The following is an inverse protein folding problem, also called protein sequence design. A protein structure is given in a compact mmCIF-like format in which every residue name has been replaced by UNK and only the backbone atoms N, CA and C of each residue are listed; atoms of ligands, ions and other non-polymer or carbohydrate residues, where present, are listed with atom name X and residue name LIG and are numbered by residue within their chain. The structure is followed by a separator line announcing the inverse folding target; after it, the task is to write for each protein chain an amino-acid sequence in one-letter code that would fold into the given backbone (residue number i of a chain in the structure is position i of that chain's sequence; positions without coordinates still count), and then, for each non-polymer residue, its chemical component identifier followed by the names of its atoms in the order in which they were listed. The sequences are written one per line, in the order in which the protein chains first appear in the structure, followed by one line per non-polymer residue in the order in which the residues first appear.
data_IF_616835775608
#
_entry.id   IF_616835775608
#
_cell.length_a   1.000
_cell.length_b   1.000
_cell.length_c   1.000
_cell.angle_alpha   90.00
_cell.angle_beta   90.00
_cell.angle_gamma   90.00
#
_symmetry.space_group_name_H-M   'P 1'
#
loop_
_entity.id
_entity.type
_entity.pdbx_description
1 polymer ?
#
# COMPACT_ATOMS: atom_id res chain seq x y z
N UNK A 1 -29.04 -29.04 59.37
CA UNK A 1 -28.90 -27.36 58.80
C UNK A 1 -29.24 -27.78 57.40
N UNK A 2 -30.51 -27.11 56.83
CA UNK A 2 -30.97 -26.89 55.49
C UNK A 2 -29.64 -26.34 54.68
N UNK A 3 -29.74 -26.34 52.90
CA UNK A 3 -29.83 -25.40 52.08
C UNK A 3 -29.61 -26.06 50.73
N UNK A 4 -30.90 -26.82 50.57
CA UNK A 4 -31.65 -26.33 49.13
C UNK A 4 -30.35 -25.75 48.07
N UNK A 5 -30.76 -26.54 46.68
CA UNK A 5 -30.36 -26.00 45.55
C UNK A 5 -29.17 -25.07 44.61
N UNK A 6 -28.74 -25.82 43.78
CA UNK A 6 -28.95 -24.89 42.51
C UNK A 6 -28.80 -25.75 40.81
N UNK A 7 -29.40 -26.17 40.11
CA UNK A 7 -30.04 -26.42 38.93
C UNK A 7 -29.27 -26.23 37.69
N UNK A 8 -28.34 -27.13 36.93
CA UNK A 8 -27.35 -26.29 35.76
C UNK A 8 -28.58 -26.58 34.89
N UNK A 9 -28.42 -24.90 34.40
CA UNK A 9 -29.28 -24.23 33.60
C UNK A 9 -28.11 -24.48 32.07
N UNK A 10 -27.69 -25.33 30.97
CA UNK A 10 -27.48 -25.31 30.12
C UNK A 10 -28.04 -24.46 29.21
N UNK A 11 -28.03 -23.37 28.59
CA UNK A 11 -28.53 -22.57 27.45
C UNK A 11 -27.28 -21.66 26.95
N UNK A 12 -26.76 -22.29 25.16
CA UNK A 12 -26.46 -21.75 24.23
C UNK A 12 -25.81 -20.72 24.13
N UNK A 13 -24.20 -21.51 24.15
CA UNK A 13 -23.11 -20.90 23.70
C UNK A 13 -23.63 -20.02 22.29
N UNK A 14 -23.87 -18.59 21.84
CA UNK A 14 -24.16 -17.95 20.77
C UNK A 14 -22.26 -17.93 20.22
N UNK A 15 -22.13 -18.65 18.72
CA UNK A 15 -21.23 -18.72 18.07
C UNK A 15 -21.10 -17.64 17.27
N UNK A 16 -20.84 -16.14 18.12
CA UNK A 16 -20.60 -15.29 17.00
C UNK A 16 -19.52 -15.56 15.64
N UNK A 17 -19.87 -16.75 14.76
CA UNK A 17 -19.39 -16.29 13.44
C UNK A 17 -19.64 -15.18 12.90
N UNK A 18 -18.35 -14.16 13.55
CA UNK A 18 -17.63 -12.81 12.77
C UNK A 18 -16.61 -13.18 11.80
N UNK A 19 -17.21 -13.13 10.48
CA UNK A 19 -16.89 -13.16 9.24
C UNK A 19 -14.85 -12.41 9.85
N UNK A 20 -14.49 -13.50 9.25
CA UNK A 20 -12.73 -12.80 9.53
C UNK A 20 -12.52 -11.63 8.40
N UNK A 21 -13.39 -10.49 8.11
CA UNK A 21 -12.82 -9.62 7.07
C UNK A 21 -10.88 -9.54 7.06
N UNK A 22 -10.68 -10.60 6.06
CA UNK A 22 -9.55 -10.62 6.22
C UNK A 22 -9.48 -8.99 5.22
N UNK A 23 -8.82 -8.08 5.97
CA UNK A 23 -8.41 -6.73 5.88
C UNK A 23 -7.07 -7.22 5.01
N UNK A 24 -7.11 -6.16 3.61
CA UNK A 24 -6.21 -6.04 3.11
C UNK A 24 -4.61 -6.12 3.73
N UNK A 25 -4.00 -7.42 3.87
CA UNK A 25 -2.89 -6.96 4.56
C UNK A 25 -2.08 -5.53 4.49
N UNK A 26 -2.17 -4.83 5.25
CA UNK A 26 -1.57 -3.49 5.57
C UNK A 26 -0.02 -3.36 5.17
N UNK A 27 0.07 -3.25 4.25
CA UNK A 27 1.25 -3.32 3.26
C UNK A 27 1.63 -2.18 4.63
N UNK A 28 2.88 -2.24 5.37
CA UNK A 28 3.16 -1.65 6.47
C UNK A 28 3.54 -0.26 5.84
N UNK A 29 2.48 0.52 7.00
CA UNK A 29 1.99 2.20 6.19
C UNK A 29 2.69 2.94 6.63
N UNK A 30 4.08 3.15 6.08
CA UNK A 30 5.31 4.18 6.24
C UNK A 30 4.49 5.55 5.72
N UNK A 31 3.86 5.89 6.54
CA UNK A 31 3.33 7.54 6.74
C UNK A 31 4.43 8.46 6.62
N UNK A 32 4.87 9.15 5.70
CA UNK A 32 5.97 10.37 5.65
C UNK A 32 6.04 11.15 7.84
N UNK A 33 7.05 11.92 7.35
CA UNK A 33 7.46 12.45 8.38
C UNK A 33 6.69 13.48 8.67
N UNK A 34 6.21 13.76 9.83
CA UNK A 34 5.01 14.73 9.78
C UNK A 34 3.94 14.93 9.21
N UNK A 35 3.28 13.41 8.87
CA UNK A 35 2.00 13.15 8.33
C UNK A 35 1.42 12.49 9.22
N UNK A 36 -0.04 12.07 9.20
CA UNK A 36 -0.87 11.68 10.11
C UNK A 36 -1.99 11.38 9.21
N UNK A 37 -2.70 10.65 9.97
CA UNK A 37 -4.20 9.88 9.61
C UNK A 37 -4.38 9.47 8.05
N UNK A 38 -3.57 8.26 7.66
CA UNK A 38 -3.86 8.08 6.40
C UNK A 38 -4.90 7.65 6.02
N UNK A 39 -5.64 7.96 4.68
CA UNK A 39 -6.43 7.89 4.26
C UNK A 39 -6.24 6.86 2.39
N UNK A 40 -6.98 5.71 2.58
CA UNK A 40 -6.37 4.83 1.61
C UNK A 40 -7.42 5.82 0.17
N UNK A 41 -6.69 5.87 -0.95
CA UNK A 41 -7.28 6.27 -2.46
C UNK A 41 -7.24 5.09 -2.63
N UNK A 42 -5.90 4.24 -3.08
CA UNK A 42 -6.32 3.48 -4.38
C UNK A 42 -5.34 2.58 -4.07
N UNK A 43 -5.00 1.23 -4.92
CA UNK A 43 -3.83 0.25 -4.38
C UNK A 43 -3.92 -0.70 -5.92
N UNK A 44 -2.96 -0.91 -5.95
CA UNK A 44 -2.48 -2.08 -7.59
C UNK A 44 -1.36 -3.06 -7.69
N UNK A 45 -1.80 -4.05 -8.06
CA UNK A 45 -0.70 -4.67 -8.09
C UNK A 45 0.76 -4.55 -9.13
N UNK A 46 1.49 -4.55 -8.49
CA UNK A 46 2.96 -3.95 -9.34
C UNK A 46 3.42 -5.61 -9.88
N UNK A 47 2.85 -5.66 -11.29
CA UNK A 47 3.61 -6.64 -12.33
C UNK A 47 4.90 -6.98 -12.51
N UNK A 48 5.49 -8.33 -12.76
CA UNK A 48 6.81 -8.14 -13.58
C UNK A 48 6.72 -9.39 -14.62
N UNK A 49 7.24 -9.03 -15.73
CA UNK A 49 7.02 -10.03 -16.66
C UNK A 49 8.07 -10.70 -17.34
N UNK A 50 8.86 -11.61 -17.26
CA UNK A 50 9.62 -12.01 -18.56
C UNK A 50 8.93 -12.97 -19.79
N UNK A 51 8.75 -12.64 -21.16
CA UNK A 51 8.22 -13.71 -21.93
C UNK A 51 6.84 -13.14 -21.80
N UNK A 52 6.77 -14.73 -21.64
CA UNK A 52 4.94 -15.37 -21.31
C UNK A 52 4.57 -15.50 -19.83
N UNK A 53 5.81 -15.36 -19.06
CA UNK A 53 5.45 -15.57 -17.63
C UNK A 53 4.84 -14.14 -16.83
N UNK A 54 4.17 -13.70 -16.34
CA UNK A 54 3.67 -12.33 -15.17
C UNK A 54 3.71 -12.78 -13.92
N UNK A 55 3.98 -11.88 -12.47
CA UNK A 55 4.01 -12.65 -11.50
C UNK A 55 4.37 -11.34 -10.91
N UNK A 56 3.34 -10.90 -9.54
CA UNK A 56 3.32 -10.12 -8.69
C UNK A 56 4.65 -9.78 -7.87
N UNK A 57 5.11 -8.63 -7.59
CA UNK A 57 6.45 -8.68 -7.28
C UNK A 57 6.14 -7.81 -6.22
N UNK A 58 4.93 -6.86 -6.14
CA UNK A 58 4.74 -5.80 -4.89
C UNK A 58 3.45 -5.02 -4.66
N UNK A 59 2.85 -4.16 -4.41
CA UNK A 59 2.45 -3.57 -4.55
C UNK A 59 2.67 -2.17 -4.42
N UNK A 60 1.60 -1.16 -5.14
CA UNK A 60 1.70 0.27 -4.78
C UNK A 60 0.36 1.03 -4.39
N UNK A 61 0.21 2.11 -3.17
CA UNK A 61 -0.83 2.34 -2.87
C UNK A 61 -0.50 4.06 -3.06
N UNK A 62 -1.51 4.54 -2.79
CA UNK A 62 -1.64 6.01 -3.25
C UNK A 62 -2.81 6.29 -1.75
N UNK A 63 -2.19 7.26 -1.23
CA UNK A 63 -2.62 7.85 0.21
C UNK A 63 -2.53 9.04 0.00
N UNK A 64 -4.25 9.79 0.66
CA UNK A 64 -3.85 11.45 1.29
C UNK A 64 -4.05 11.09 3.13
N UNK A 65 -3.55 12.17 3.41
CA UNK A 65 -3.15 12.36 5.13
C UNK A 65 -3.10 13.94 5.14
N UNK A 66 -2.88 14.04 6.83
CA UNK A 66 -3.03 15.31 7.26
C UNK A 66 -1.05 15.33 7.42
N UNK A 67 -0.42 16.50 6.75
CA UNK A 67 0.97 16.16 6.93
C UNK A 67 1.23 17.73 7.34
N UNK A 68 1.65 18.28 8.78
CA UNK A 68 1.80 19.79 8.91
C UNK A 68 1.12 20.56 8.94
N UNK A 69 -0.28 20.23 9.13
CA UNK A 69 -1.79 21.18 9.38
C UNK A 69 -2.09 21.59 7.60
N UNK A 70 -1.81 20.20 7.28
CA UNK A 70 -2.06 20.99 5.59
C UNK A 70 -2.44 18.92 4.40
N UNK A 71 -3.05 18.96 4.11
CA UNK A 71 -3.85 17.69 3.75
C UNK A 71 -2.72 17.43 2.52
N UNK A 72 -1.83 16.49 2.34
CA UNK A 72 -1.22 15.88 1.03
C UNK A 72 -1.39 14.43 0.68
N UNK A 73 -1.14 14.27 -0.91
CA UNK A 73 -1.20 12.84 -1.05
C UNK A 73 0.74 12.42 -1.34
N UNK A 74 0.47 11.10 -1.27
CA UNK A 74 1.91 10.15 -1.40
C UNK A 74 1.04 8.80 -2.01
N UNK A 75 2.67 8.21 -2.53
CA UNK A 75 2.59 6.85 -2.89
C UNK A 75 3.17 6.20 -2.27
N UNK A 76 3.05 4.98 -2.29
CA UNK A 76 3.51 3.86 -0.85
C UNK A 76 3.62 2.49 -1.93
N UNK A 77 5.10 2.16 -1.63
CA UNK A 77 5.30 0.77 -2.37
C UNK A 77 5.84 -0.59 -1.17
N UNK A 78 5.29 -1.12 -1.29
CA UNK A 78 5.98 -2.60 -0.77
C UNK A 78 6.35 -3.53 -1.86
N UNK A 79 7.39 -3.78 -1.76
CA UNK A 79 7.95 -5.56 -2.26
C UNK A 79 8.34 -6.56 -2.09
N UNK A 80 7.80 -7.93 -2.43
CA UNK A 80 7.51 -8.88 -1.82
C UNK A 80 8.81 -9.21 -1.56
N UNK A 81 9.23 -10.42 -1.21
CA UNK A 81 10.75 -10.91 -0.70
C UNK A 81 11.07 -11.94 -2.14
N UNK A 82 12.54 -11.39 -1.86
CA UNK A 82 13.25 -11.77 -3.51
C UNK A 82 13.40 -10.66 -4.39
N UNK A 83 12.79 -8.81 -4.55
CA UNK A 83 12.96 -7.93 -4.85
C UNK A 83 13.43 -7.05 -4.14
N UNK A 84 14.23 -6.09 -4.86
CA UNK A 84 14.55 -4.78 -3.75
C UNK A 84 15.14 -3.79 -5.08
N UNK A 85 14.75 -2.63 -3.81
CA UNK A 85 14.44 -1.38 -4.80
C UNK A 85 16.19 -1.18 -5.57
N UNK A 86 16.28 -0.34 -6.76
CA UNK A 86 17.65 -0.38 -7.19
C UNK A 86 17.25 0.95 -8.38
N UNK A 87 17.38 2.13 -7.98
CA UNK A 87 16.83 3.20 -8.96
C UNK A 87 15.53 2.85 -8.98
N UNK A 88 14.45 2.66 -8.06
CA UNK A 88 13.01 2.93 -8.13
C UNK A 88 12.84 4.04 -8.47
N UNK A 89 11.77 4.79 -8.83
CA UNK A 89 10.92 5.72 -8.55
C UNK A 89 9.54 5.64 -8.63
N UNK A 90 9.33 6.61 -7.42
CA UNK A 90 8.24 6.64 -6.77
C UNK A 90 7.63 7.88 -6.45
N UNK A 91 6.75 8.28 -7.25
CA UNK A 91 5.60 9.57 -7.05
C UNK A 91 4.13 9.36 -6.89
N UNK A 92 3.79 10.77 -6.94
CA UNK A 92 2.19 11.01 -7.07
C UNK A 92 2.54 11.82 -9.02
N UNK A 93 1.54 10.79 -9.88
CA UNK A 93 1.70 11.74 -11.25
C UNK A 93 0.21 12.21 -11.54
N UNK A 94 0.09 13.52 -11.93
CA UNK A 94 -1.16 14.06 -12.44
C UNK A 94 -1.87 13.00 -14.01
N UNK A 95 -2.82 13.88 -14.56
CA UNK A 95 -3.85 13.11 -16.02
C UNK A 95 -2.59 13.75 -17.24
N UNK A 96 -1.91 14.96 -16.75
CA UNK A 96 -1.31 15.58 -17.63
C UNK A 96 -0.17 15.29 -17.76
N UNK A 97 0.64 13.71 -17.05
CA UNK A 97 1.74 13.35 -16.64
C UNK A 97 3.05 13.96 -16.44
N UNK A 98 2.44 15.20 -15.21
CA UNK A 98 3.68 15.95 -14.33
C UNK A 98 3.36 14.85 -13.17
N UNK A 99 5.53 14.86 -12.49
CA UNK A 99 6.06 14.09 -12.00
C UNK A 99 5.53 14.87 -10.28
N UNK A 100 5.11 14.63 -9.09
CA UNK A 100 5.09 15.09 -7.73
C UNK A 100 5.36 14.53 -6.55
N UNK A 101 5.97 14.98 -5.82
CA UNK A 101 6.85 14.15 -4.84
C UNK A 101 7.99 12.98 -4.77
N UNK A 102 8.04 13.19 -6.27
CA UNK A 102 9.15 11.98 -6.61
C UNK A 102 10.51 11.79 -5.44
N UNK A 103 10.76 10.51 -5.67
CA UNK A 103 11.77 10.05 -4.91
C UNK A 103 12.39 8.81 -5.58
N UNK A 104 13.64 8.76 -5.11
CA UNK A 104 14.14 7.58 -6.34
C UNK A 104 15.00 6.78 -5.44
N UNK A 105 14.46 5.36 -4.86
CA UNK A 105 15.11 4.41 -4.45
C UNK A 105 16.34 3.39 -4.78
N UNK A 106 17.21 2.70 -3.72
CA UNK A 106 18.16 2.74 -4.51
C UNK A 106 18.41 0.90 -3.48
N UNK A 107 17.47 0.98 -2.43
CA UNK A 107 17.55 -0.33 -1.43
C UNK A 107 16.23 -0.30 -0.97
N UNK A 108 15.94 -1.88 -0.27
CA UNK A 108 14.97 -1.93 0.50
C UNK A 108 13.87 -2.08 -0.57
N UNK A 109 12.63 -2.92 0.60
CA UNK A 109 11.31 -3.14 0.06
C UNK A 109 9.96 -1.98 0.01
N UNK A 110 10.49 -1.57 1.43
CA UNK A 110 9.16 -0.53 1.99
C UNK A 110 10.00 0.93 1.82
N UNK A 111 9.01 1.36 0.88
CA UNK A 111 9.00 3.55 0.61
C UNK A 111 8.31 3.47 0.12
N UNK A 112 8.44 5.56 0.59
CA UNK A 112 7.28 6.13 -0.01
C UNK A 112 7.94 7.40 -0.66
N UNK A 113 6.84 7.94 -1.21
CA UNK A 113 7.38 9.18 -1.91
C UNK A 113 7.49 10.08 -1.02
N UNK A 114 7.69 11.39 -1.38
CA UNK A 114 7.84 12.82 -0.78
C UNK A 114 6.20 13.30 -0.72
N UNK A 115 5.38 13.77 0.67
CA UNK A 115 4.19 14.28 0.44
C UNK A 115 3.67 15.64 -0.28
N UNK A 116 2.78 15.36 -1.10
CA UNK A 116 2.87 16.49 -2.00
C UNK A 116 1.63 17.36 -1.99
N UNK A 117 1.11 18.60 -2.32
CA UNK A 117 -0.15 19.24 -2.89
C UNK A 117 -0.95 18.96 -4.11
N UNK A 118 -1.46 17.98 -4.42
CA UNK A 118 -2.28 17.36 -5.86
C UNK A 118 -3.43 16.95 -5.52
N UNK A 119 -4.34 16.80 -4.07
CA UNK A 119 -5.88 16.53 -3.79
C UNK A 119 -6.72 17.73 -4.59
N UNK A 120 -6.48 18.58 -5.35
CA UNK A 120 -7.37 19.04 -6.10
C UNK A 120 -7.37 19.02 -7.82
N UNK A 121 -6.54 18.05 -7.97
CA UNK A 121 -6.65 17.63 -9.37
C UNK A 121 -6.30 15.79 -9.34
N UNK A 122 -7.13 15.38 -10.94
CA UNK A 122 -6.68 14.06 -10.53
C UNK A 122 -5.38 13.34 -10.85
N UNK A 123 -5.22 12.51 -9.63
CA UNK A 123 -3.98 12.07 -9.50
C UNK A 123 -3.62 10.44 -8.95
N UNK A 124 -2.64 9.75 -9.35
CA UNK A 124 -1.99 8.52 -9.33
C UNK A 124 -0.66 7.65 -9.04
N UNK A 125 -0.81 7.21 -7.69
CA UNK A 125 0.38 6.65 -7.58
C UNK A 125 1.41 6.14 -8.79
N UNK A 126 2.28 6.42 -9.27
CA UNK A 126 3.30 5.70 -10.17
C UNK A 126 4.70 5.17 -9.50
N UNK A 127 5.49 3.98 -9.96
CA UNK A 127 6.50 3.42 -9.60
C UNK A 127 7.33 2.94 -10.82
N UNK A 128 7.81 3.48 -11.46
CA UNK A 128 9.05 3.51 -12.28
C UNK A 128 10.36 3.00 -11.91
N UNK A 129 11.29 2.00 -13.45
CA UNK A 129 12.50 2.17 -13.10
C UNK A 129 13.25 0.74 -12.94
N UNK A 130 14.51 0.57 -12.10
CA UNK A 130 14.64 -0.78 -12.00
C UNK A 130 15.08 -1.20 -10.58
N UNK A 131 14.90 -2.12 -10.52
CA UNK A 131 15.02 -3.42 -9.10
C UNK A 131 15.74 -4.70 -9.66
N UNK A 132 16.07 -5.64 -8.08
CA UNK A 132 16.92 -6.75 -8.19
C UNK A 132 16.03 -7.45 -8.05
N UNK A 133 15.79 -8.44 -8.76
CA UNK A 133 14.65 -9.86 -8.35
C UNK A 133 15.82 -11.11 -8.99
N UNK A 134 16.93 -11.61 -8.43
CA UNK A 134 17.95 -12.67 -8.60
C UNK A 134 18.79 -11.70 -9.58
N UNK A 135 18.98 -10.81 -10.37
CA UNK A 135 18.91 -9.76 -10.90
C UNK A 135 18.82 -8.32 -11.45
N UNK A 136 19.47 -7.77 -12.70
CA UNK A 136 18.52 -6.16 -12.43
C UNK A 136 17.47 -6.38 -13.66
N UNK A 137 16.86 -5.90 -12.89
CA UNK A 137 15.07 -6.09 -14.14
C UNK A 137 14.74 -4.70 -13.67
N UNK A 138 13.95 -4.55 -15.21
CA UNK A 138 13.10 -2.95 -15.26
C UNK A 138 11.81 -3.13 -14.94
N UNK A 139 11.48 -2.46 -14.29
CA UNK A 139 9.06 -2.00 -14.35
C UNK A 139 9.22 -1.45 -15.62
N UNK A 140 8.78 -2.54 -16.54
CA UNK A 140 8.03 -1.98 -18.29
C UNK A 140 6.43 -3.06 -18.24
N UNK A 141 5.56 -2.58 -18.44
CA UNK A 141 5.04 -1.20 -18.48
C UNK A 141 5.32 -0.27 -16.75
N UNK A 142 5.56 0.68 -17.26
CA UNK A 142 5.54 1.18 -15.90
C UNK A 142 3.98 1.04 -15.18
N UNK A 143 4.20 0.77 -13.85
CA UNK A 143 3.11 0.64 -13.07
C UNK A 143 2.06 1.96 -12.09
N UNK A 144 0.85 2.26 -12.26
CA UNK A 144 0.29 3.15 -11.87
C UNK A 144 -1.46 2.61 -11.11
N UNK A 145 -1.38 3.25 -10.28
CA UNK A 145 -2.99 2.64 -9.66
C UNK A 145 -3.75 3.08 -10.77
N UNK A 146 -5.10 2.43 -10.40
CA UNK A 146 -6.33 2.79 -11.72
C UNK A 146 -6.44 4.24 -11.26
N UNK A 147 -7.44 4.71 -12.65
CA UNK A 147 -8.15 6.01 -12.83
C UNK A 147 -9.79 5.13 -12.15
N UNK A 148 -9.77 6.36 -11.31
CA UNK A 148 -11.30 5.86 -10.40
C UNK A 148 -12.25 6.70 -11.38
#
# INVERSE_FOLDING_TARGET
MKHTFATVAAVAGLVLAGTVATAPSASAQKIPVGCASPQLINSAPIMYGVGSQTWRIGTITQYWGWCNSAKRNWAHVHLYQGNEAFGLQIAIQTRDWVMHGLKTVNDGRDFTSRPTDTLSVDTRARVSGNFWNGGLATLTPVQVTPWT
#
